data_IF_915973451342
#
_entry.id   IF_915973451342
#
_cell.length_a   1.000
_cell.length_b   1.000
_cell.length_c   1.000
_cell.angle_alpha   90.00
_cell.angle_beta   90.00
_cell.angle_gamma   90.00
#
_symmetry.space_group_name_H-M   'P 1'
#
loop_
_entity.id
_entity.type
_entity.pdbx_description
1 polymer ?
#
# COMPACT_ATOMS: atom_id res chain seq x y z
N UNK A 1 -9.70 8.04 4.39
CA UNK A 1 -9.32 7.63 5.25
C UNK A 1 -9.46 8.57 6.41
N UNK A 2 -9.80 8.58 7.21
CA UNK A 2 -10.19 9.83 8.19
C UNK A 2 -9.10 10.49 8.93
N UNK A 3 -7.96 8.90 9.23
CA UNK A 3 -6.93 9.19 10.06
C UNK A 3 -5.80 10.60 9.23
N UNK A 4 -5.62 9.97 8.13
CA UNK A 4 -5.17 10.76 6.90
C UNK A 4 -5.43 12.35 6.81
N UNK A 5 -7.01 12.46 6.92
CA UNK A 5 -7.39 13.69 6.49
C UNK A 5 -6.78 14.55 7.48
N UNK A 6 -7.06 13.85 9.04
CA UNK A 6 -6.53 14.56 9.97
C UNK A 6 -5.63 14.58 10.63
N UNK A 7 -4.57 14.31 9.58
CA UNK A 7 -3.09 14.00 10.26
C UNK A 7 -2.61 13.82 11.07
N UNK A 8 -3.44 12.56 11.75
CA UNK A 8 -3.65 11.67 13.05
C UNK A 8 -1.83 11.68 13.44
N UNK A 9 -1.32 11.87 14.85
CA UNK A 9 -0.17 11.20 15.25
C UNK A 9 -0.37 9.36 15.04
N UNK A 10 0.79 9.11 15.21
CA UNK A 10 0.79 7.86 15.67
C UNK A 10 0.30 7.10 16.67
N UNK A 11 0.76 7.73 17.84
CA UNK A 11 0.05 7.62 19.48
C UNK A 11 -1.70 7.85 19.14
N UNK A 12 -2.21 8.98 18.58
CA UNK A 12 -3.58 8.96 18.16
C UNK A 12 -4.31 7.74 17.81
N UNK A 13 -3.56 7.29 16.68
CA UNK A 13 -4.43 6.19 15.70
C UNK A 13 -4.39 4.97 16.78
N UNK A 14 -3.12 5.11 17.09
CA UNK A 14 -2.96 3.60 18.32
C UNK A 14 -4.46 3.82 19.93
N UNK A 15 -4.54 5.06 20.36
CA UNK A 15 -5.31 5.25 21.00
C UNK A 15 -6.73 5.24 20.72
N UNK A 16 -7.04 5.56 19.61
CA UNK A 16 -8.26 5.26 19.02
C UNK A 16 -8.72 3.98 18.56
N UNK A 17 -7.55 2.69 18.12
CA UNK A 17 -7.80 1.75 18.05
C UNK A 17 -7.68 0.79 19.06
N UNK A 18 -7.46 1.30 20.17
CA UNK A 18 -7.61 0.65 21.95
C UNK A 18 -8.82 0.94 22.39
N UNK A 19 -9.86 1.57 21.57
CA UNK A 19 -11.22 1.96 21.62
C UNK A 19 -11.88 1.06 21.42
N UNK A 20 -11.67 0.17 20.37
CA UNK A 20 -12.50 -0.72 19.84
C UNK A 20 -12.30 -1.91 20.60
N UNK A 21 -13.68 -2.12 20.38
CA UNK A 21 -14.13 -4.01 20.73
C UNK A 21 -13.93 -4.57 19.80
N UNK A 22 -13.33 -5.87 19.77
CA UNK A 22 -13.35 -6.95 18.64
C UNK A 22 -13.74 -8.01 19.33
N UNK A 23 -15.67 -8.33 18.47
CA UNK A 23 -16.06 -9.69 18.72
C UNK A 23 -15.43 -10.30 17.50
N UNK A 24 -14.85 -12.02 17.99
CA UNK A 24 -14.46 -12.84 17.41
C UNK A 24 -14.91 -13.96 17.29
N UNK A 25 -15.53 -14.64 15.71
CA UNK A 25 -16.24 -15.34 15.58
C UNK A 25 -15.11 -16.39 14.43
N UNK A 26 -15.35 -17.63 14.62
CA UNK A 26 -14.57 -18.50 13.46
C UNK A 26 -15.46 -19.33 12.81
N UNK A 27 -15.59 -19.30 11.26
CA UNK A 27 -15.94 -19.83 10.06
C UNK A 27 -14.84 -20.46 8.94
N UNK A 28 -15.52 -21.46 8.44
CA UNK A 28 -14.42 -21.94 7.70
C UNK A 28 -13.94 -21.99 6.54
N UNK A 29 -12.59 -21.59 6.05
CA UNK A 29 -12.33 -20.61 4.90
C UNK A 29 -12.82 -20.87 3.62
N UNK A 30 -13.11 -22.32 3.51
CA UNK A 30 -13.85 -22.62 2.16
C UNK A 30 -14.94 -22.43 2.14
N UNK A 31 -15.57 -22.14 2.81
CA UNK A 31 -17.15 -21.65 2.55
C UNK A 31 -17.06 -20.20 3.24
N UNK A 32 -17.11 -18.98 2.39
CA UNK A 32 -17.01 -17.85 2.50
C UNK A 32 -18.49 -17.06 2.50
N UNK A 33 -19.88 -18.52 1.62
CA UNK A 33 -20.86 -18.17 1.72
C UNK A 33 -21.75 -18.21 2.86
N UNK A 34 -21.45 -18.91 3.91
CA UNK A 34 -22.17 -18.86 5.21
C UNK A 34 -21.84 -17.46 5.71
N UNK A 35 -20.66 -16.16 5.32
CA UNK A 35 -20.57 -15.12 6.39
C UNK A 35 -21.73 -14.04 5.50
N UNK A 36 -22.05 -14.28 4.11
CA UNK A 36 -22.63 -14.07 3.42
C UNK A 36 -24.31 -13.57 3.98
N UNK A 37 -24.67 -15.31 3.83
CA UNK A 37 -25.97 -15.84 4.22
C UNK A 37 -25.98 -14.77 5.72
N UNK A 38 -25.24 -14.83 6.77
CA UNK A 38 -25.55 -14.32 7.80
C UNK A 38 -25.49 -12.60 7.78
N UNK A 39 -25.00 -11.81 6.31
CA UNK A 39 -25.41 -10.26 6.30
C UNK A 39 -23.59 -9.82 6.69
N UNK A 40 -22.33 -10.91 7.38
CA UNK A 40 -21.22 -10.43 7.59
C UNK A 40 -20.37 -9.65 6.56
N UNK A 41 -20.24 -10.38 5.53
CA UNK A 41 -19.80 -10.07 4.31
C UNK A 41 -20.57 -8.81 3.64
N UNK A 42 -21.62 -8.76 3.68
CA UNK A 42 -22.20 -7.19 3.05
C UNK A 42 -21.87 -6.33 4.08
N UNK A 43 -22.40 -6.30 5.59
CA UNK A 43 -22.63 -5.54 6.33
C UNK A 43 -20.74 -4.91 6.30
N UNK A 44 -19.48 -6.05 6.33
CA UNK A 44 -18.20 -5.10 6.07
C UNK A 44 -17.81 -4.39 4.81
N UNK A 45 -18.88 -4.74 3.68
CA UNK A 45 -18.46 -3.98 2.37
C UNK A 45 -19.48 -2.74 2.12
N UNK A 46 -20.40 -2.43 3.28
CA UNK A 46 -20.84 -1.71 2.71
C UNK A 46 -20.51 -0.20 3.17
N UNK A 47 -21.36 1.33 2.26
CA UNK A 47 -20.50 2.24 2.18
C UNK A 47 -21.28 3.00 3.22
N UNK A 48 -22.23 2.79 3.77
CA UNK A 48 -22.88 3.17 5.38
C UNK A 48 -22.02 2.38 6.28
N UNK A 49 -21.81 2.84 7.60
CA UNK A 49 -21.65 1.93 8.92
C UNK A 49 -22.68 1.56 9.09
N UNK A 50 -22.43 -0.58 9.17
CA UNK A 50 -24.05 -1.09 9.14
C UNK A 50 -23.86 -1.62 11.44
N UNK A 51 -25.14 -1.45 11.38
CA UNK A 51 -25.00 -1.85 13.24
C UNK A 51 -25.24 -3.22 13.04
N UNK A 52 -24.65 -3.69 14.74
CA UNK A 52 -24.55 -5.00 14.10
C UNK A 52 -24.62 -5.24 15.65
N UNK A 53 -24.95 -6.46 16.64
CA UNK A 53 -25.10 -6.99 17.92
C UNK A 53 -24.15 -7.89 17.91
N UNK A 54 -23.44 -8.30 18.94
CA UNK A 54 -22.86 -9.66 19.07
C UNK A 54 -23.00 -10.26 20.70
N UNK A 55 -22.88 -11.77 20.29
CA UNK A 55 -23.29 -12.38 21.96
C UNK A 55 -21.79 -13.00 22.58
N UNK A 56 -20.98 -11.96 23.67
CA UNK A 56 -19.81 -12.41 23.86
C UNK A 56 -19.97 -13.68 24.59
N UNK A 57 -18.83 -14.40 24.36
CA UNK A 57 -18.67 -15.68 25.48
C UNK A 57 -18.16 -15.71 27.00
N UNK A 58 -17.56 -14.44 27.00
CA UNK A 58 -16.51 -13.74 28.36
C UNK A 58 -16.55 -12.43 28.19
N UNK A 59 -16.02 -11.76 28.95
CA UNK A 59 -15.39 -10.62 28.45
C UNK A 59 -14.58 -10.03 27.95
N UNK A 60 -14.53 -8.94 27.49
CA UNK A 60 -13.43 -8.74 26.62
C UNK A 60 -11.91 -8.65 27.13
N UNK A 61 -10.81 -8.96 26.78
CA UNK A 61 -9.59 -8.66 27.60
C UNK A 61 -8.99 -7.90 27.04
N UNK A 62 -8.49 -6.75 27.58
CA UNK A 62 -7.55 -5.19 27.23
C UNK A 62 -5.83 -6.12 27.06
N UNK A 63 -5.57 -6.73 25.78
CA UNK A 63 -4.54 -6.98 25.44
C UNK A 63 -3.74 -6.38 24.10
N UNK A 64 -3.34 -5.38 24.26
CA UNK A 64 -2.10 -4.80 24.18
C UNK A 64 -0.24 -5.45 23.56
N UNK A 65 -0.58 -6.10 22.45
CA UNK A 65 1.10 -6.42 22.02
C UNK A 65 1.99 -5.74 20.91
N UNK A 66 2.98 -5.40 21.45
CA UNK A 66 4.02 -4.46 20.53
C UNK A 66 5.03 -5.66 19.93
N UNK A 67 4.64 -6.44 19.22
CA UNK A 67 5.24 -7.63 19.10
C UNK A 67 6.36 -7.59 17.55
N UNK A 68 6.00 -5.90 17.10
CA UNK A 68 6.40 -5.18 15.65
C UNK A 68 6.08 -6.00 14.20
N UNK A 69 5.05 -6.79 14.52
CA UNK A 69 4.41 -7.93 13.39
C UNK A 69 2.43 -7.31 13.47
N UNK A 70 2.11 -7.79 14.50
CA UNK A 70 0.85 -6.92 14.68
C UNK A 70 0.64 -5.52 14.73
N UNK A 71 -0.62 -5.20 13.89
CA UNK A 71 -0.73 -4.03 14.12
C UNK A 71 -1.77 -3.63 15.81
N UNK A 72 -1.42 -2.50 16.33
CA UNK A 72 -2.22 -2.71 18.04
C UNK A 72 -3.76 -2.88 17.46
N UNK A 73 -4.38 -3.63 17.89
CA UNK A 73 -5.97 -3.71 18.40
C UNK A 73 -6.31 -3.61 19.53
N UNK A 74 -7.77 -3.11 19.92
CA UNK A 74 -8.35 -3.07 21.11
C UNK A 74 -8.55 -3.98 21.57
N UNK A 75 -9.15 -4.34 23.05
CA UNK A 75 -9.78 -5.30 23.20
C UNK A 75 -10.59 -6.26 22.58
N UNK A 76 -10.55 -8.12 22.18
CA UNK A 76 -11.73 -8.50 22.13
C UNK A 76 -12.00 -10.04 22.48
N UNK A 77 -12.75 -10.64 21.87
CA UNK A 77 -13.74 -11.71 22.86
C UNK A 77 -13.93 -12.52 21.79
N UNK A 78 -13.90 -13.70 22.28
CA UNK A 78 -15.05 -14.47 21.40
C UNK A 78 -16.78 -14.27 21.24
N UNK A 79 -17.35 -14.31 20.24
CA UNK A 79 -18.90 -14.42 20.24
C UNK A 79 -19.54 -15.51 19.97
N UNK A 80 -20.33 -15.82 20.63
CA UNK A 80 -21.12 -17.09 20.40
C UNK A 80 -22.31 -16.52 19.09
N UNK A 81 -22.58 -15.31 18.66
CA UNK A 81 -23.24 -14.21 17.52
C UNK A 81 -22.52 -13.35 17.49
N UNK A 82 -23.13 -13.22 15.87
CA UNK A 82 -22.99 -11.72 15.73
C UNK A 82 -24.51 -11.74 14.54
N UNK A 83 -25.09 -10.79 15.28
CA UNK A 83 -26.37 -10.41 13.91
C UNK A 83 -26.03 -8.70 13.77
N UNK A 84 -26.28 -8.94 12.26
CA UNK A 84 -26.33 -7.97 11.71
C UNK A 84 -27.87 -7.26 11.59
N UNK A 85 -28.51 -5.68 12.72
CA UNK A 85 -29.54 -5.19 12.84
C UNK A 85 -29.60 -4.13 11.81
N UNK A 86 -29.04 -3.58 10.87
CA UNK A 86 -29.45 -2.63 10.57
C UNK A 86 -29.27 -3.00 8.79
N UNK A 87 -29.78 -2.46 8.08
CA UNK A 87 -29.24 -2.72 6.35
C UNK A 87 -28.35 -2.52 5.69
N UNK A 88 -27.49 -3.03 5.29
CA UNK A 88 -26.17 -3.11 4.69
C UNK A 88 -26.21 -2.37 3.09
N UNK A 89 -25.49 -1.42 2.88
CA UNK A 89 -25.24 -1.09 1.35
C UNK A 89 -24.51 -1.27 0.96
N UNK A 90 -24.29 -1.86 0.23
CA UNK A 90 -22.53 -2.23 -0.92
C UNK A 90 -22.90 -2.07 -1.79
N UNK A 91 -21.46 -1.22 -2.29
CA UNK A 91 -21.51 -0.67 -3.84
C UNK A 91 -22.56 -1.22 -5.34
N UNK A 92 -23.13 -0.86 -5.53
CA UNK A 92 -24.21 -1.50 -6.87
C UNK A 92 -23.50 -2.49 -7.77
N UNK A 93 -22.07 -1.88 -8.25
CA UNK A 93 -21.36 -2.95 -9.09
C UNK A 93 -20.33 -4.15 -8.53
N UNK A 94 -20.74 -4.02 -6.81
CA UNK A 94 -19.62 -5.10 -6.10
C UNK A 94 -21.03 -5.66 -5.90
N UNK A 95 -22.33 -5.52 -5.41
CA UNK A 95 -23.30 -6.60 -5.39
C UNK A 95 -23.86 -7.34 -6.97
N UNK A 96 -23.67 -6.84 -8.06
CA UNK A 96 -23.41 -7.78 -9.05
C UNK A 96 -22.49 -8.79 -9.34
N UNK A 97 -21.08 -8.00 -8.88
CA UNK A 97 -19.84 -9.09 -9.04
C UNK A 97 -20.24 -10.07 -8.04
N UNK A 98 -20.87 -9.80 -6.47
CA UNK A 98 -21.20 -11.41 -6.08
C UNK A 98 -21.56 -12.33 -6.83
N UNK A 99 -22.68 -12.30 -7.58
CA UNK A 99 -23.60 -13.13 -8.38
C UNK A 99 -22.81 -13.61 -9.91
N UNK A 100 -21.52 -12.77 -10.32
CA UNK A 100 -21.26 -13.21 -11.61
C UNK A 100 -19.85 -14.05 -11.15
N UNK A 101 -19.58 -14.56 -12.50
CA UNK A 101 -18.81 -16.38 -12.10
C UNK A 101 -17.21 -15.41 -12.99
N UNK A 102 -16.68 -14.20 -12.50
CA UNK A 102 -15.57 -13.53 -13.03
C UNK A 102 -14.27 -14.07 -12.38
N UNK A 103 -13.26 -13.88 -13.10
CA UNK A 103 -12.17 -14.00 -12.87
C UNK A 103 -11.48 -12.98 -10.99
N UNK A 104 -11.00 -13.25 -10.54
CA UNK A 104 -10.69 -12.22 -9.65
C UNK A 104 -10.20 -10.98 -9.49
N UNK A 105 -9.23 -11.16 -10.33
CA UNK A 105 -8.59 -9.92 -11.18
C UNK A 105 -9.32 -9.25 -11.84
N UNK A 106 -10.29 -10.00 -12.87
CA UNK A 106 -10.89 -8.31 -13.36
C UNK A 106 -11.99 -8.11 -12.71
N UNK A 107 -12.51 -8.76 -12.00
CA UNK A 107 -13.77 -8.39 -11.01
C UNK A 107 -12.87 -7.58 -9.92
N UNK A 108 -11.92 -7.31 -9.44
CA UNK A 108 -11.08 -6.23 -8.76
C UNK A 108 -10.87 -5.48 -9.92
N UNK A 109 -10.60 -4.96 -11.28
CA UNK A 109 -10.52 -4.14 -12.31
C UNK A 109 -11.33 -3.09 -12.04
N UNK A 110 -12.74 -3.92 -12.76
CA UNK A 110 -13.88 -3.05 -13.00
C UNK A 110 -14.45 -2.36 -11.77
N UNK A 111 -14.04 -2.93 -10.00
CA UNK A 111 -14.54 -2.59 -8.98
C UNK A 111 -13.78 -0.61 -9.08
N UNK A 112 -12.10 -1.36 -9.24
CA UNK A 112 -11.11 0.09 -8.91
C UNK A 112 -11.91 1.33 -10.40
N UNK A 113 -12.02 0.93 -11.70
CA UNK A 113 -12.67 1.40 -12.66
C UNK A 113 -13.92 1.75 -12.49
N UNK A 114 -14.98 1.40 -11.64
CA UNK A 114 -15.73 1.77 -10.93
C UNK A 114 -15.94 2.84 -9.30
N UNK A 115 -14.87 3.28 -8.96
CA UNK A 115 -14.51 4.30 -8.12
C UNK A 115 -14.50 3.76 -6.65
N UNK A 116 -15.09 2.11 -6.70
CA UNK A 116 -15.10 1.50 -5.83
C UNK A 116 -13.88 1.85 -4.38
N UNK A 117 -14.02 2.46 -3.45
CA UNK A 117 -12.83 2.48 -2.22
C UNK A 117 -11.89 1.49 -2.47
N UNK A 118 -11.12 1.55 -2.43
CA UNK A 118 -10.00 0.56 -2.06
C UNK A 118 -9.86 -0.44 -1.42
N UNK A 119 -10.27 0.04 0.06
CA UNK A 119 -10.10 -0.54 1.15
C UNK A 119 -11.53 -1.75 1.41
N UNK A 120 -12.44 -1.08 0.48
CA UNK A 120 -13.97 -1.85 0.30
C UNK A 120 -13.09 -2.61 -0.58
N UNK A 121 -12.67 -3.12 -1.84
CA UNK A 121 -12.26 -4.00 -2.45
C UNK A 121 -11.54 -4.96 -1.92
N UNK A 122 -11.05 -4.78 -1.23
CA UNK A 122 -10.04 -5.85 -0.33
C UNK A 122 -10.68 -6.28 0.72
N UNK A 123 -12.09 -5.94 1.65
CA UNK A 123 -12.79 -6.55 2.44
C UNK A 123 -13.84 -7.54 1.29
N UNK A 124 -13.91 -7.19 0.23
CA UNK A 124 -14.99 -8.16 -0.35
C UNK A 124 -13.84 -9.42 -0.93
N UNK A 125 -13.04 -8.56 -1.24
CA UNK A 125 -11.68 -10.19 -1.96
C UNK A 125 -11.57 -10.54 -0.29
N UNK A 126 -11.02 -10.12 0.37
CA UNK A 126 -10.62 -11.31 1.52
C UNK A 126 -12.00 -11.74 2.28
N UNK A 127 -13.17 -11.50 2.01
CA UNK A 127 -14.64 -12.03 2.62
C UNK A 127 -14.68 -13.52 1.73
N UNK A 128 -13.68 -13.30 0.83
CA UNK A 128 -14.38 -14.46 -0.51
C UNK A 128 -15.60 -14.15 -1.48
N UNK A 129 -15.97 -12.59 -1.57
CA UNK A 129 -17.23 -12.05 -2.48
C UNK A 129 -16.90 -11.88 -4.00
N UNK A 130 -15.67 -12.25 -4.00
CA UNK A 130 -15.11 -12.09 -5.41
C UNK A 130 -14.59 -13.15 -6.08
N UNK A 131 -14.36 -13.58 -7.33
CA UNK A 131 -13.48 -14.42 -8.06
C UNK A 131 -14.91 -15.69 -8.42
N UNK A 132 -14.10 -16.59 -9.01
CA UNK A 132 -14.97 -17.83 -9.72
C UNK A 132 -15.42 -18.38 -8.40
N UNK A 133 -16.83 -18.67 -8.63
CA UNK A 133 -17.76 -19.24 -7.05
C UNK A 133 -17.04 -20.12 -6.76
N UNK A 134 -16.86 -21.40 -7.59
CA UNK A 134 -16.22 -22.40 -6.74
C UNK A 134 -14.76 -22.44 -6.33
N UNK A 135 -14.01 -21.34 -6.37
CA UNK A 135 -12.82 -21.10 -5.70
C UNK A 135 -12.87 -20.20 -4.60
N UNK A 136 -14.01 -19.47 -4.34
CA UNK A 136 -13.42 -18.53 -3.30
C UNK A 136 -13.44 -18.97 -1.83
N UNK A 137 -12.49 -18.48 -1.30
CA UNK A 137 -12.17 -18.36 -0.24
C UNK A 137 -12.04 -17.28 0.63
N UNK A 138 -11.87 -17.56 2.36
CA UNK A 138 -11.52 -16.42 3.02
C UNK A 138 -10.30 -16.42 2.65
N UNK A 139 -9.71 -15.25 2.64
CA UNK A 139 -8.05 -14.69 2.56
C UNK A 139 -7.66 -13.96 3.36
N UNK A 140 -6.90 -14.62 4.12
CA UNK A 140 -6.00 -12.93 5.07
C UNK A 140 -6.01 -12.00 4.50
N UNK A 141 -6.58 -11.15 5.46
CA UNK A 141 -6.43 -9.57 5.01
C UNK A 141 -4.63 -8.74 4.36
N UNK A 142 -4.27 -9.29 5.08
CA UNK A 142 -2.27 -9.18 4.48
C UNK A 142 -2.42 -9.39 3.12
N UNK A 143 -3.11 -11.01 2.60
CA UNK A 143 -2.89 -11.20 1.38
C UNK A 143 -3.63 -10.71 0.22
N UNK A 144 -5.16 -10.37 0.84
CA UNK A 144 -6.05 -9.33 -0.08
C UNK A 144 -5.69 -8.16 -0.17
N UNK A 145 -5.11 -6.92 0.85
CA UNK A 145 -4.27 -6.15 0.45
C UNK A 145 -3.13 -6.27 -1.16
N UNK A 146 -2.24 -7.29 -0.89
CA UNK A 146 -1.26 -7.58 -1.44
C UNK A 146 -1.67 -7.74 -3.61
N UNK A 147 -2.48 -8.53 -3.01
CA UNK A 147 -3.15 -9.06 -4.28
C UNK A 147 -4.42 -8.19 -4.87
N UNK A 148 -4.97 -7.39 -4.39
CA UNK A 148 -5.83 -5.79 -4.83
C UNK A 148 -4.57 -5.23 -5.38
N UNK A 149 -3.92 -4.80 -4.60
CA UNK A 149 -2.64 -3.94 -5.13
C UNK A 149 -2.07 -4.70 -6.24
N UNK A 150 -1.60 -5.50 -6.02
CA UNK A 150 -1.13 -6.20 -7.86
C UNK A 150 -2.12 -6.55 -8.64
N UNK A 151 -3.37 -6.58 -8.53
CA UNK A 151 -4.05 -6.91 -9.70
C UNK A 151 -4.79 -5.35 -10.27
N UNK A 152 -4.94 -4.06 -9.52
CA UNK A 152 -4.89 -2.96 -9.89
C UNK A 152 -3.13 -2.18 -10.60
N UNK A 153 -2.37 -2.59 -9.97
CA UNK A 153 -1.27 -2.01 -10.71
C UNK A 153 -0.72 -2.71 -12.20
N UNK A 154 -0.62 -4.13 -12.02
CA UNK A 154 -0.58 -5.02 -13.61
C UNK A 154 -1.29 -4.13 -14.45
N UNK A 155 -2.77 -3.94 -14.18
CA UNK A 155 -3.95 -3.43 -15.17
C UNK A 155 -3.06 -1.74 -15.95
N UNK A 156 -2.80 -1.50 -15.03
CA UNK A 156 -2.39 0.14 -14.59
C UNK A 156 -0.89 -0.10 -15.81
N UNK A 157 0.00 -1.00 -15.16
CA UNK A 157 1.06 -0.93 -15.77
C UNK A 157 1.38 -1.81 -16.88
N UNK A 158 0.09 -2.31 -17.39
CA UNK A 158 -0.45 -2.14 -19.64
C UNK A 158 -0.61 -1.19 -19.76
N UNK A 159 -1.45 -0.43 -18.87
CA UNK A 159 -1.86 1.32 -19.96
C UNK A 159 -0.87 2.10 -20.02
N UNK A 160 -0.01 2.33 -19.12
CA UNK A 160 1.49 2.79 -19.04
C UNK A 160 2.65 2.57 -20.22
N UNK A 161 2.48 1.09 -20.54
CA UNK A 161 3.46 1.04 -20.88
C UNK A 161 3.46 0.85 -22.39
N UNK A 162 2.41 0.81 -23.03
CA UNK A 162 2.19 0.85 -24.15
C UNK A 162 1.39 2.20 -24.95
N UNK A 163 1.30 2.89 -24.02
CA UNK A 163 0.68 3.94 -25.08
C UNK A 163 1.41 5.45 -24.53
N UNK A 164 2.47 5.77 -23.28
CA UNK A 164 2.87 6.84 -22.57
C UNK A 164 4.10 7.00 -22.99
N UNK A 165 4.19 8.63 -23.13
CA UNK A 165 5.79 9.55 -23.50
C UNK A 165 6.19 9.05 -22.01
N UNK A 166 7.68 9.39 -22.00
CA UNK A 166 8.41 9.16 -20.75
C UNK A 166 7.96 10.81 -20.08
N UNK A 167 8.32 11.15 -18.54
CA UNK A 167 8.36 11.95 -17.83
C UNK A 167 9.25 12.90 -19.13
N UNK A 168 9.26 14.43 -19.23
CA UNK A 168 10.02 15.38 -19.86
C UNK A 168 11.17 16.03 -19.35
N UNK A 169 11.07 15.54 -17.73
CA UNK A 169 13.13 16.42 -17.25
C UNK A 169 12.76 15.06 -15.73
N UNK A 170 13.91 15.55 -15.24
CA UNK A 170 14.12 14.41 -13.71
C UNK A 170 13.00 15.45 -12.44
N UNK A 171 12.00 14.35 -12.31
CA UNK A 171 11.21 15.17 -11.06
C UNK A 171 11.42 14.87 -9.83
N UNK A 172 11.42 15.85 -8.96
CA UNK A 172 11.81 15.13 -7.54
C UNK A 172 10.68 15.61 -6.38
N UNK A 173 9.82 14.45 -5.71
CA UNK A 173 8.83 14.60 -4.75
C UNK A 173 9.25 14.20 -3.21
N UNK A 174 8.66 15.42 -2.31
CA UNK A 174 9.11 14.94 -1.10
C UNK A 174 7.57 15.00 -0.30
N UNK A 175 7.37 13.77 0.92
CA UNK A 175 6.80 14.03 2.10
C UNK A 175 6.99 13.24 3.18
N UNK A 176 6.35 13.45 4.28
CA UNK A 176 6.44 12.75 5.18
C UNK A 176 5.20 12.29 6.05
N UNK A 177 4.88 11.33 6.84
CA UNK A 177 3.72 11.04 7.70
C UNK A 177 4.44 10.08 8.68
N UNK A 178 3.87 9.71 9.79
CA UNK A 178 4.05 9.13 11.02
C UNK A 178 5.65 8.60 11.07
N UNK A 179 6.56 9.28 11.34
CA UNK A 179 8.01 8.61 11.25
C UNK A 179 8.84 7.99 9.85
N UNK A 180 7.60 8.32 8.90
CA UNK A 180 8.05 7.33 7.41
C UNK A 180 8.24 9.04 6.54
N UNK A 181 9.43 9.49 6.16
CA UNK A 181 9.51 10.44 4.93
C UNK A 181 10.11 9.48 3.47
N UNK A 182 9.42 10.05 2.85
CA UNK A 182 9.41 9.68 1.08
C UNK A 182 10.12 10.21 0.26
N UNK A 183 11.08 10.32 -0.44
CA UNK A 183 11.37 10.65 -1.37
C UNK A 183 11.28 10.60 -2.76
N UNK A 184 10.68 10.47 -3.65
CA UNK A 184 10.65 10.26 -4.92
C UNK A 184 10.66 10.67 -6.14
N UNK A 185 11.84 9.92 -7.09
CA UNK A 185 12.53 10.75 -7.84
C UNK A 185 12.00 9.54 -9.73
N UNK A 186 11.38 10.72 -10.16
CA UNK A 186 11.15 10.19 -11.74
C UNK A 186 11.86 10.36 -12.78
N UNK A 187 12.68 9.56 -13.29
CA UNK A 187 13.31 9.84 -14.26
C UNK A 187 13.34 9.51 -15.74
N UNK A 188 13.34 10.34 -16.59
CA UNK A 188 13.01 10.06 -17.92
C UNK A 188 13.56 8.73 -18.36
N UNK A 189 12.43 7.58 -19.33
CA UNK A 189 13.06 6.97 -19.34
C UNK A 189 11.67 5.49 -19.13
N UNK A 190 11.71 4.23 -19.60
CA UNK A 190 11.21 3.34 -19.20
C UNK A 190 10.75 3.08 -17.91
N UNK A 191 9.27 2.35 -17.68
CA UNK A 191 8.78 2.04 -16.61
C UNK A 191 10.10 0.92 -15.70
N UNK A 192 10.57 1.44 -14.67
CA UNK A 192 11.53 0.83 -13.72
C UNK A 192 10.91 1.15 -12.40
N UNK A 193 11.04 0.37 -11.41
CA UNK A 193 10.61 0.83 -9.87
C UNK A 193 11.88 0.18 -8.83
N UNK A 194 12.43 0.50 -8.23
CA UNK A 194 13.22 0.69 -7.77
C UNK A 194 12.61 1.44 -5.90
N UNK A 195 12.67 0.51 -4.70
CA UNK A 195 12.40 1.43 -3.53
C UNK A 195 13.69 0.92 -2.68
N UNK A 196 14.17 1.97 -1.92
CA UNK A 196 15.16 1.85 -0.66
C UNK A 196 14.54 2.19 0.77
N UNK A 197 14.40 1.31 1.57
CA UNK A 197 13.50 1.32 2.83
C UNK A 197 15.19 1.78 3.76
N UNK A 198 15.20 2.84 4.33
CA UNK A 198 16.21 3.21 5.56
C UNK A 198 16.18 3.09 6.63
N UNK A 199 15.91 2.03 7.50
CA UNK A 199 15.42 1.96 8.84
C UNK A 199 16.47 2.42 9.83
N UNK A 200 16.04 3.45 10.58
CA UNK A 200 17.59 4.76 11.26
C UNK A 200 17.54 3.39 12.77
N UNK A 201 18.62 3.78 13.36
CA UNK A 201 18.76 3.29 14.57
C UNK A 201 17.54 3.60 15.20
N UNK A 202 17.77 2.29 16.78
CA UNK A 202 16.63 2.76 17.50
C UNK A 202 15.33 2.55 17.45
N UNK A 203 14.80 2.21 16.15
CA UNK A 203 13.43 1.73 15.93
C UNK A 203 13.05 0.38 16.54
N UNK A 204 11.92 0.14 16.68
CA UNK A 204 11.25 -1.73 17.07
C UNK A 204 12.06 -2.64 16.31
N UNK A 205 12.60 -2.83 14.80
CA UNK A 205 13.11 -3.41 14.32
C UNK A 205 14.57 -3.57 13.65
N UNK A 206 15.23 -2.71 14.64
CA UNK A 206 16.68 -1.80 14.46
C UNK A 206 16.85 -1.75 15.41
N UNK A 207 16.25 -2.18 17.19
CA UNK A 207 17.22 -1.75 18.30
C UNK A 207 18.74 -2.31 18.57
N UNK A 208 19.38 -3.45 17.94
CA UNK A 208 20.54 -3.68 18.40
C UNK A 208 21.36 -2.74 16.77
N UNK A 209 21.21 -1.98 16.05
CA UNK A 209 21.78 -1.42 14.78
C UNK A 209 22.17 0.02 15.21
N UNK A 210 23.69 -0.04 15.57
CA UNK A 210 24.25 1.15 15.94
C UNK A 210 24.49 2.23 14.13
N UNK A 211 24.15 1.61 13.10
CA UNK A 211 24.05 2.35 11.70
C UNK A 211 22.15 2.37 11.27
N UNK A 212 22.16 3.24 10.11
CA UNK A 212 20.97 2.60 9.49
C UNK A 212 20.72 1.10 8.85
N UNK A 213 20.07 0.75 8.63
CA UNK A 213 19.67 -0.46 7.82
C UNK A 213 19.34 -0.32 6.43
N UNK A 214 19.89 -0.55 5.47
CA UNK A 214 19.10 -0.48 4.08
C UNK A 214 18.41 -1.83 3.45
N UNK A 215 17.27 -2.14 3.34
CA UNK A 215 16.67 -2.64 2.81
C UNK A 215 16.39 -2.43 1.23
N UNK A 216 16.51 -3.26 0.58
CA UNK A 216 16.24 -3.16 -0.93
C UNK A 216 15.12 -3.79 -1.96
N UNK A 217 14.19 -3.01 -2.60
CA UNK A 217 13.33 -4.07 -3.52
C UNK A 217 12.75 -3.23 -4.86
N UNK A 218 13.09 -3.81 -5.43
CA UNK A 218 13.13 -4.03 -6.87
C UNK A 218 12.53 -4.49 -7.84
N UNK A 219 11.66 -3.59 -9.32
CA UNK A 219 10.96 -4.67 -9.92
C UNK A 219 11.95 -4.50 -11.31
N UNK A 220 12.79 -5.66 -11.30
CA UNK A 220 13.66 -5.48 -12.19
C UNK A 220 13.08 -5.57 -13.78
N UNK A 221 11.49 -6.38 -13.67
CA UNK A 221 10.75 -6.81 -14.78
C UNK A 221 9.40 -6.72 -14.57
N UNK A 222 8.51 -5.79 -15.30
CA UNK A 222 7.01 -5.71 -14.86
C UNK A 222 6.40 -7.20 -14.23
N UNK A 223 5.74 -6.40 -13.08
CA UNK A 223 5.17 -7.45 -11.66
C UNK A 223 6.41 -8.70 -11.45
N UNK A 224 7.89 -8.40 -11.63
CA UNK A 224 8.68 -9.44 -11.42
C UNK A 224 9.64 -8.77 -10.03
N UNK A 225 9.36 -8.66 -9.10
CA UNK A 225 10.37 -8.20 -7.78
C UNK A 225 11.16 -9.35 -6.87
N UNK A 226 12.34 -8.48 -6.55
CA UNK A 226 13.34 -9.32 -5.71
C UNK A 226 12.84 -9.57 -4.39
N UNK A 227 12.03 -9.06 -4.21
CA UNK A 227 11.19 -9.78 -2.81
C UNK A 227 9.82 -9.17 -2.79
N UNK A 228 9.05 -10.00 -2.00
CA UNK A 228 7.39 -9.79 -1.72
C UNK A 228 7.50 -8.78 -0.60
N UNK A 229 7.42 -7.57 -0.78
CA UNK A 229 6.88 -6.56 0.33
C UNK A 229 6.03 -5.54 0.26
N UNK A 230 5.16 -5.42 0.62
CA UNK A 230 3.89 -4.55 1.32
C UNK A 230 3.85 -3.50 1.01
N UNK A 231 5.23 -2.63 1.90
CA UNK A 231 5.36 -1.09 1.28
C UNK A 231 5.62 -0.68 0.24
N UNK A 232 6.39 -1.66 -0.96
CA UNK A 232 6.21 -1.06 -2.48
C UNK A 232 5.65 -1.40 -2.80
N UNK A 233 4.53 -2.59 -2.53
CA UNK A 233 3.14 -2.77 -3.70
C UNK A 233 2.58 -1.74 -3.18
N UNK A 234 2.40 -0.94 -1.94
CA UNK A 234 1.04 0.04 -1.92
C UNK A 234 1.92 1.53 -2.46
N UNK A 235 3.34 1.75 -2.25
CA UNK A 235 3.91 3.12 -2.95
C UNK A 235 3.89 2.87 -4.77
N UNK A 236 3.89 1.59 -5.12
CA UNK A 236 3.69 1.40 -6.94
C UNK A 236 2.70 1.47 -7.22
N UNK A 237 1.61 0.97 -6.75
CA UNK A 237 0.15 1.68 -7.41
C UNK A 237 -0.25 2.95 -7.30
N UNK A 238 0.31 3.80 -5.89
CA UNK A 238 0.31 5.21 -6.11
C UNK A 238 1.02 5.37 -6.92
N UNK A 239 1.98 5.46 -7.57
CA UNK A 239 3.05 5.81 -8.72
C UNK A 239 2.50 5.01 -10.20
N UNK A 240 1.89 3.86 -10.67
CA UNK A 240 1.74 3.68 -11.22
C UNK A 240 -0.05 4.71 -11.78
N UNK A 241 -0.87 4.83 -10.84
CA UNK A 241 -2.19 5.77 -10.81
C UNK A 241 -1.83 7.31 -11.27
N UNK A 242 -0.51 7.79 -10.89
CA UNK A 242 -0.19 9.11 -11.10
C UNK A 242 0.43 9.30 -12.24
N UNK A 243 1.26 7.91 -13.01
CA UNK A 243 1.90 8.02 -13.95
C UNK A 243 0.55 7.50 -15.57
N UNK A 244 -0.30 6.88 -15.05
CA UNK A 244 -1.20 6.37 -15.93
C UNK A 244 -2.50 7.79 -16.08
N UNK A 245 -2.56 8.76 -15.00
CA UNK A 245 -3.53 10.06 -15.00
C UNK A 245 -2.54 11.02 -15.67
N UNK A 246 -1.57 11.36 -16.14
CA UNK A 246 -0.53 11.83 -16.52
C UNK A 246 -0.13 11.14 -17.99
N UNK A 247 -0.57 10.39 -18.30
CA UNK A 247 -0.28 9.69 -19.56
C UNK A 247 1.30 9.30 -19.98
N UNK A 248 2.00 9.08 -18.93
CA UNK A 248 3.48 9.06 -18.83
C UNK A 248 4.37 7.85 -18.33
N UNK A 249 4.98 7.74 -18.80
CA UNK A 249 6.54 6.62 -17.65
C UNK A 249 7.73 7.27 -17.78
N UNK A 250 8.08 6.56 -16.41
CA UNK A 250 9.34 6.42 -15.84
C UNK A 250 9.98 5.50 -14.95
N UNK A 251 11.82 5.77 -15.22
CA UNK A 251 12.26 4.97 -14.26
C UNK A 251 11.90 5.83 -12.96
N UNK A 252 11.58 5.28 -12.10
CA UNK A 252 11.25 5.44 -10.30
C UNK A 252 12.04 4.81 -9.04
N UNK A 253 12.91 5.81 -8.90
CA UNK A 253 13.64 5.61 -7.36
C UNK A 253 12.45 6.02 -6.03
N UNK A 254 12.32 5.21 -5.43
CA UNK A 254 11.80 5.50 -4.04
C UNK A 254 13.11 5.41 -3.08
N UNK A 255 13.28 6.60 -2.18
CA UNK A 255 13.93 6.31 -0.52
C UNK A 255 12.78 6.81 0.32
N UNK A 256 12.53 6.09 0.87
CA UNK A 256 11.91 5.52 2.54
C UNK A 256 12.57 5.55 3.40
N UNK A 257 12.98 6.75 4.44
CA UNK A 257 13.60 7.02 5.78
C UNK A 257 12.11 7.05 6.98
N UNK A 258 12.87 5.62 7.72
CA UNK A 258 11.76 5.31 8.88
C UNK A 258 12.38 5.52 9.91
N UNK A 259 11.60 6.61 11.07
CA UNK A 259 12.74 7.13 11.79
C UNK A 259 12.27 6.55 13.21
N UNK A 260 12.81 6.79 14.51
CA UNK A 260 12.20 6.31 16.06
C UNK A 260 10.99 6.58 16.00
N UNK A 261 10.34 7.57 14.97
CA UNK A 261 8.91 8.28 15.68
C UNK A 261 7.63 7.01 15.11
N UNK A 262 8.32 6.23 14.55
CA UNK A 262 7.31 4.76 13.48
C UNK A 262 7.73 4.05 14.54
N UNK A 263 7.15 3.83 15.84
CA UNK A 263 7.57 3.08 17.00
C UNK A 263 6.66 1.75 16.80
N UNK A 264 5.46 1.88 16.44
CA UNK A 264 4.43 0.87 15.84
C UNK A 264 3.85 -0.03 14.93
N UNK A 265 3.61 -0.77 13.91
CA UNK A 265 3.22 -0.71 12.59
C UNK A 265 1.72 -0.73 13.02
N UNK A 266 1.17 0.19 11.67
CA UNK A 266 -0.26 0.31 12.03
C UNK A 266 -0.76 0.02 10.45
N UNK A 267 0.35 -0.90 9.23
CA UNK A 267 -0.05 -1.35 8.26
C UNK A 267 0.44 -0.42 7.03
N UNK A 268 -0.08 -0.80 5.83
CA UNK A 268 0.90 0.17 4.58
C UNK A 268 -0.34 1.13 3.96
N UNK A 269 -1.17 1.18 4.36
CA UNK A 269 -1.83 2.54 4.31
C UNK A 269 -0.93 3.52 4.09
N UNK A 270 -0.54 4.13 4.98
CA UNK A 270 -0.20 5.15 5.40
C UNK A 270 1.15 5.75 4.40
N UNK A 271 1.91 4.34 3.62
CA UNK A 271 2.86 4.29 2.62
C UNK A 271 2.29 4.63 1.37
N UNK A 272 0.70 4.16 0.84
CA UNK A 272 0.25 4.67 -0.09
C UNK A 272 -0.65 5.97 -0.22
N UNK A 273 -0.78 6.60 0.96
CA UNK A 273 -1.79 7.61 1.11
C UNK A 273 -0.46 9.01 1.03
N UNK A 274 0.57 8.62 1.44
CA UNK A 274 2.05 9.47 1.77
C UNK A 274 2.56 9.78 0.09
N UNK A 275 2.35 8.28 -0.35
CA UNK A 275 3.21 8.35 -1.81
C UNK A 275 2.34 9.27 -2.40
N UNK A 276 1.14 8.58 -2.82
CA UNK A 276 0.04 9.80 -3.50
C UNK A 276 -0.10 11.13 -3.38
N UNK A 277 0.12 11.33 -2.07
CA UNK A 277 0.36 12.71 -1.62
C UNK A 277 1.31 13.61 -1.99
N UNK A 278 2.65 12.86 -1.87
CA UNK A 278 4.03 13.01 -2.64
C UNK A 278 3.58 13.63 -4.06
N UNK A 279 3.02 12.66 -5.12
CA UNK A 279 2.73 13.05 -6.23
C UNK A 279 1.80 13.85 -6.46
N UNK A 280 1.56 14.28 -5.55
CA UNK A 280 0.25 15.49 -5.66
C UNK A 280 0.40 16.58 -5.16
N UNK A 281 1.29 16.98 -4.90
CA UNK A 281 2.64 18.16 -4.72
C UNK A 281 3.25 18.39 -5.79
N UNK A 282 3.61 20.04 -5.84
CA UNK A 282 4.51 20.57 -6.77
C UNK A 282 5.73 19.97 -6.50
N UNK A 283 6.42 19.17 -8.03
CA UNK A 283 7.47 18.89 -8.28
C UNK A 283 8.72 19.85 -7.95
N UNK A 284 9.86 19.26 -7.45
CA UNK A 284 10.56 20.24 -7.33
C UNK A 284 11.61 19.46 -9.61
N UNK A 285 11.39 20.72 -10.05
CA UNK A 285 12.11 19.97 -11.82
C UNK A 285 13.78 20.21 -11.60
N UNK A 286 14.60 18.91 -11.83
CA UNK A 286 15.72 19.28 -12.66
C UNK A 286 15.79 18.74 -14.11
N UNK A 287 16.94 19.78 -13.90
CA UNK A 287 17.42 19.62 -15.97
C UNK A 287 18.52 18.50 -15.84
N UNK A 288 19.62 17.91 -14.80
CA UNK A 288 20.12 16.94 -14.89
C UNK A 288 20.57 16.51 -13.89
N UNK A 289 20.67 15.30 -13.67
CA UNK A 289 21.50 14.44 -12.83
C UNK A 289 21.91 14.91 -11.23
N UNK A 290 22.55 15.67 -11.54
CA UNK A 290 23.84 16.40 -10.62
C UNK A 290 22.79 16.86 -9.72
N UNK A 291 22.02 17.76 -10.24
CA UNK A 291 21.23 18.81 -9.43
C UNK A 291 19.75 17.63 -8.50
N UNK A 292 19.47 16.28 -9.33
CA UNK A 292 18.92 15.46 -8.87
C UNK A 292 19.41 14.74 -7.55
N UNK A 293 20.59 14.70 -7.95
CA UNK A 293 21.57 13.95 -6.38
C UNK A 293 21.74 15.10 -5.42
N UNK A 294 22.12 16.35 -5.84
CA UNK A 294 22.05 17.10 -4.88
C UNK A 294 20.81 17.37 -4.08
N UNK A 295 19.48 17.32 -4.62
CA UNK A 295 17.99 17.14 -4.10
C UNK A 295 17.92 16.32 -3.07
N UNK A 296 18.44 14.81 -3.76
CA UNK A 296 18.22 13.42 -2.96
C UNK A 296 19.38 14.00 -1.96
N UNK A 297 20.53 14.29 -1.92
CA UNK A 297 21.29 14.58 -0.22
C UNK A 297 20.80 15.64 0.41
N UNK A 298 20.04 16.61 -0.18
CA UNK A 298 19.48 17.64 0.61
C UNK A 298 18.26 17.17 1.11
N UNK A 299 17.65 16.14 0.84
CA UNK A 299 16.52 15.87 1.34
C UNK A 299 16.66 14.46 2.32
N UNK A 300 17.89 13.82 2.05
CA UNK A 300 17.96 12.68 3.18
C UNK A 300 18.31 13.31 4.69
N UNK A 301 17.77 12.61 5.57
CA UNK A 301 17.82 12.48 7.27
C UNK A 301 19.49 12.16 7.48
N UNK A 302 20.13 11.39 7.08
CA UNK A 302 21.49 10.81 7.13
C UNK A 302 21.94 11.42 5.81
N UNK A 303 23.11 12.66 5.48
CA UNK A 303 23.60 12.56 4.11
C UNK A 303 24.62 11.80 3.84
N UNK A 304 25.00 10.76 4.48
CA UNK A 304 26.23 9.89 4.29
C UNK A 304 26.10 8.60 3.22
N UNK A 305 24.69 8.34 3.37
CA UNK A 305 23.90 7.41 2.81
C UNK A 305 23.65 7.91 1.64
N UNK A 306 24.35 8.51 0.98
CA UNK A 306 24.08 9.08 -0.61
C UNK A 306 24.72 8.43 -1.47
N UNK A 307 26.34 8.44 -1.14
CA UNK A 307 26.52 7.84 -2.08
C UNK A 307 26.28 6.10 -1.94
N UNK A 308 26.13 5.45 -0.93
CA UNK A 308 25.83 4.56 -1.21
C UNK A 308 24.18 3.91 -1.65
N UNK A 309 23.30 4.87 -1.90
CA UNK A 309 22.19 5.08 -2.43
C UNK A 309 22.76 4.82 -4.37
N UNK A 310 23.48 5.61 -4.41
CA UNK A 310 23.97 6.22 -6.20
C UNK A 310 24.85 4.97 -6.28
N UNK A 311 25.67 4.10 -5.72
CA UNK A 311 25.99 3.34 -6.09
C UNK A 311 25.37 1.97 -5.70
N UNK A 312 24.37 1.93 -5.13
CA UNK A 312 23.83 0.55 -5.00
C UNK A 312 22.60 0.25 -6.28
N UNK A 313 21.91 1.79 -6.55
CA UNK A 313 20.75 1.89 -7.50
C UNK A 313 21.07 1.42 -8.76
N UNK A 314 19.99 0.36 -9.51
CA UNK A 314 20.43 0.35 -11.00
C UNK A 314 19.64 1.31 -11.97
N UNK A 315 19.33 1.84 -11.10
CA UNK A 315 18.57 3.60 -11.71
C UNK A 315 19.68 4.17 -12.27
N UNK A 316 20.76 4.70 -11.17
CA UNK A 316 21.65 5.36 -10.94
C UNK A 316 22.46 5.19 -12.21
N UNK A 317 23.05 3.40 -12.08
CA UNK A 317 24.26 2.65 -12.60
C UNK A 317 23.31 2.53 -14.08
N UNK A 318 22.69 2.56 -14.83
CA UNK A 318 22.20 2.58 -16.20
C UNK A 318 22.19 4.03 -16.51
N UNK A 319 21.64 4.81 -15.87
CA UNK A 319 21.75 6.11 -16.34
C UNK A 319 23.39 6.77 -16.33
N UNK A 320 24.08 6.33 -15.72
CA UNK A 320 25.55 6.71 -16.19
C UNK A 320 25.97 5.56 -16.91
N UNK A 321 25.74 4.63 -17.56
CA UNK A 321 26.41 3.69 -17.95
C UNK A 321 25.48 3.76 -19.92
N UNK A 322 24.88 4.74 -19.77
CA UNK A 322 23.56 4.22 -21.01
C UNK A 322 24.12 5.83 -21.93
N UNK A 323 25.01 5.46 -22.70
CA UNK A 323 25.67 6.19 -23.81
C UNK A 323 24.18 6.61 -24.81
N UNK A 324 24.52 8.20 -24.99
CA UNK A 324 23.15 8.25 -25.68
C UNK A 324 23.31 8.41 -27.13
N UNK A 325 22.16 7.57 -27.81
CA UNK A 325 21.76 7.61 -29.18
C UNK A 325 23.18 8.11 -30.27
N UNK A 326 23.01 9.14 -29.54
CA UNK A 326 23.67 10.74 -29.98
C UNK A 326 25.07 10.74 -30.37
N UNK A 327 25.58 9.61 -29.41
CA UNK A 327 27.00 9.15 -29.80
C UNK A 327 27.62 8.10 -30.87
N UNK A 328 26.83 7.58 -31.58
CA UNK A 328 26.73 6.43 -32.43
C UNK A 328 26.60 7.17 -33.84
N UNK A 329 26.43 8.27 -34.20
CA UNK A 329 25.62 9.16 -35.34
C UNK A 329 26.76 9.95 -35.50
#
# INVERSE_FOLDING_TARGET
>A
LLWWTQRYSLKKIIELRSYLVSSIIRFYAKDPWRLYERELSIAAVSIKPADSEAKLQKPPIPHLSFDGILAPHGPSAPASNIRIVSNPKPPRILEKLVWDDVKASEAVWLLYKGRVDFYTIVRAFSLGLLGVKRNRRLVPTRWAITAVDSAIATKLLEIIKFENKVVDYIEVYTASYIGNKFIIILFPGPYRLEMVEIWHPSTIWTQNAGQPVLHWVREDKPNRFTEIDGGMMAARLSILEHLARRKRQASVLIVREITPDYYAPVGNWHIRLTTAHALSQPMLKSNNLKEAIELLGTSLKDKNLLSTIIERSRIFDRLYNQKRLDHYF
#
